data_IF_650245823413
#
_entry.id   IF_650245823413
#
_cell.length_a   1.000
_cell.length_b   1.000
_cell.length_c   1.000
_cell.angle_alpha   90.00
_cell.angle_beta   90.00
_cell.angle_gamma   90.00
#
_symmetry.space_group_name_H-M   'P 1'
#
loop_
_entity.id
_entity.type
_entity.pdbx_description
1 polymer ?
#
# COMPACT_ATOMS: atom_id res chain seq x y z
N UNK A 1 16.72 4.86 -10.82
CA UNK A 1 17.09 6.24 -10.83
C UNK A 1 18.00 6.59 -11.90
N UNK A 2 18.55 5.66 -12.95
CA UNK A 2 19.82 5.66 -13.71
C UNK A 2 19.07 5.36 -15.25
N UNK A 3 17.94 5.01 -15.12
CA UNK A 3 17.21 4.95 -16.65
C UNK A 3 16.97 6.24 -17.54
N UNK A 4 16.79 7.20 -16.76
CA UNK A 4 16.45 8.57 -17.40
C UNK A 4 17.71 9.30 -18.07
N UNK A 5 18.85 9.23 -17.16
CA UNK A 5 20.05 9.69 -17.99
C UNK A 5 20.80 8.69 -18.69
N UNK A 6 20.37 8.02 -18.44
CA UNK A 6 20.89 7.19 -19.69
C UNK A 6 20.59 6.49 -20.98
N UNK A 7 19.13 7.29 -21.14
CA UNK A 7 18.41 7.51 -22.05
C UNK A 7 18.72 8.90 -22.58
N UNK A 8 19.14 10.03 -21.99
CA UNK A 8 19.76 11.14 -22.53
C UNK A 8 20.97 11.15 -22.93
N UNK A 9 21.82 10.49 -22.66
CA UNK A 9 23.41 10.16 -23.08
C UNK A 9 23.37 9.40 -24.80
N UNK A 10 22.40 8.18 -24.31
CA UNK A 10 22.20 7.93 -25.51
C UNK A 10 21.69 8.82 -27.28
N UNK A 11 20.52 9.62 -26.65
CA UNK A 11 20.34 10.68 -27.87
C UNK A 11 21.11 11.48 -27.94
N UNK A 12 22.18 11.98 -27.21
CA UNK A 12 23.30 13.09 -27.42
C UNK A 12 24.39 12.14 -27.77
N UNK A 13 24.53 10.89 -27.85
CA UNK A 13 25.34 9.96 -28.59
C UNK A 13 25.09 9.77 -30.10
N UNK A 14 23.84 9.55 -30.26
CA UNK A 14 22.63 9.14 -31.55
C UNK A 14 23.01 10.18 -32.11
N UNK A 15 22.69 12.23 -31.64
CA UNK A 15 22.90 13.03 -32.51
C UNK A 15 24.16 13.32 -33.05
N UNK A 16 25.46 12.71 -32.10
CA UNK A 16 26.71 13.30 -32.24
C UNK A 16 27.30 12.23 -33.61
N UNK A 17 26.86 11.20 -33.40
CA UNK A 17 26.74 9.86 -34.61
C UNK A 17 26.41 10.41 -35.88
N UNK A 18 25.09 10.64 -35.85
CA UNK A 18 24.64 11.22 -36.55
C UNK A 18 24.98 12.10 -37.56
N UNK A 19 25.63 13.56 -36.87
CA UNK A 19 26.10 14.48 -37.12
C UNK A 19 27.65 13.87 -37.78
N UNK A 20 28.34 13.56 -37.30
CA UNK A 20 29.94 12.73 -37.94
C UNK A 20 29.79 12.28 -39.25
N UNK A 21 28.77 11.30 -39.17
CA UNK A 21 28.51 9.82 -40.38
C UNK A 21 27.41 10.79 -41.62
N UNK A 22 26.92 11.41 -41.39
CA UNK A 22 25.94 12.82 -42.29
C UNK A 22 26.27 13.78 -42.71
N UNK A 23 26.90 13.95 -43.78
CA UNK A 23 27.51 15.21 -44.14
C UNK A 23 26.09 16.40 -44.80
N UNK A 24 26.29 17.25 -44.27
CA UNK A 24 25.25 18.16 -44.86
C UNK A 24 24.73 18.29 -46.25
N UNK A 25 23.45 17.48 -46.57
CA UNK A 25 22.69 17.31 -47.33
C UNK A 25 23.37 17.83 -48.53
N UNK A 26 24.26 16.68 -49.25
CA UNK A 26 24.99 16.81 -50.93
C UNK A 26 23.81 16.13 -51.43
N UNK A 27 22.92 15.95 -52.92
CA UNK A 27 22.47 15.61 -53.92
C UNK A 27 22.62 15.05 -53.98
N UNK A 28 23.49 13.95 -53.55
CA UNK A 28 23.97 12.85 -54.53
C UNK A 28 23.14 11.12 -53.91
N UNK A 29 22.95 11.13 -54.73
CA UNK A 29 22.28 9.45 -54.29
C UNK A 29 22.30 8.84 -53.36
N UNK A 30 21.79 8.37 -52.36
CA UNK A 30 22.00 7.50 -51.23
C UNK A 30 22.93 5.96 -52.09
N UNK A 31 23.73 5.98 -51.33
CA UNK A 31 24.96 5.04 -51.24
C UNK A 31 24.27 3.30 -51.27
N UNK A 32 24.65 2.66 -51.93
CA UNK A 32 23.60 0.88 -52.44
C UNK A 32 24.14 0.36 -51.07
N UNK A 33 25.83 1.11 -50.43
CA UNK A 33 26.19 0.44 -49.49
C UNK A 33 25.22 0.44 -48.33
N UNK A 34 25.15 1.42 -47.67
CA UNK A 34 24.42 1.97 -47.18
C UNK A 34 22.89 1.15 -47.08
N UNK A 35 22.20 1.28 -47.63
CA UNK A 35 21.21 0.36 -48.44
C UNK A 35 21.39 -1.16 -47.53
N UNK A 36 22.26 -2.03 -47.73
CA UNK A 36 23.04 -3.31 -47.60
C UNK A 36 23.18 -3.44 -45.70
N UNK A 37 23.70 -2.54 -45.56
CA UNK A 37 24.23 -1.97 -44.22
C UNK A 37 23.00 -2.24 -42.69
N UNK A 38 21.78 -1.29 -43.78
CA UNK A 38 20.73 -1.08 -43.11
C UNK A 38 20.04 -1.98 -42.73
N UNK A 39 19.75 -3.07 -44.14
CA UNK A 39 19.12 -4.24 -43.84
C UNK A 39 19.87 -5.50 -43.13
N UNK A 40 21.15 -5.81 -42.97
CA UNK A 40 21.53 -6.74 -42.61
C UNK A 40 21.63 -6.14 -40.90
N UNK A 41 21.57 -5.15 -40.61
CA UNK A 41 21.13 -4.77 -39.41
C UNK A 41 19.74 -4.71 -38.81
N UNK A 42 18.81 -4.66 -39.62
CA UNK A 42 17.81 -5.33 -39.30
C UNK A 42 17.37 -6.60 -39.19
N UNK A 43 18.11 -7.47 -40.27
CA UNK A 43 17.80 -8.80 -40.08
C UNK A 43 18.16 -9.20 -38.66
N UNK A 44 19.65 -9.22 -38.12
CA UNK A 44 20.11 -9.41 -36.70
C UNK A 44 19.52 -9.00 -35.53
N UNK A 45 18.92 -7.92 -35.86
CA UNK A 45 18.04 -7.61 -34.53
C UNK A 45 16.56 -8.23 -34.62
N UNK A 46 16.01 -8.87 -35.80
CA UNK A 46 14.85 -9.65 -36.16
C UNK A 46 15.10 -10.97 -35.63
N UNK A 47 16.50 -11.25 -35.83
CA UNK A 47 17.23 -12.31 -35.39
C UNK A 47 16.87 -12.57 -33.80
N UNK A 48 17.63 -11.65 -33.22
CA UNK A 48 17.95 -11.58 -31.72
C UNK A 48 16.11 -11.45 -31.14
N UNK A 49 15.54 -10.60 -31.89
CA UNK A 49 14.04 -10.27 -30.92
C UNK A 49 13.57 -11.78 -31.05
N UNK A 50 13.43 -13.05 -31.98
CA UNK A 50 13.06 -14.41 -31.94
C UNK A 50 13.66 -14.80 -30.94
N UNK A 51 14.56 -15.13 -30.92
CA UNK A 51 15.86 -15.87 -29.89
C UNK A 51 15.23 -15.48 -28.44
N UNK A 52 15.07 -13.78 -28.14
CA UNK A 52 14.44 -13.26 -27.22
C UNK A 52 13.40 -14.06 -26.65
N UNK A 53 12.28 -13.89 -27.51
CA UNK A 53 11.17 -14.45 -27.30
C UNK A 53 10.68 -16.03 -26.91
N UNK A 54 11.39 -16.88 -27.92
CA UNK A 54 12.65 -18.13 -27.19
C UNK A 54 12.34 -18.46 -26.15
N UNK A 55 13.75 -17.95 -25.94
CA UNK A 55 14.38 -17.65 -24.40
C UNK A 55 13.08 -17.49 -23.34
N UNK A 56 12.74 -16.31 -23.36
CA UNK A 56 11.02 -15.83 -22.33
C UNK A 56 10.27 -17.22 -22.12
N UNK A 57 9.95 -17.92 -23.53
CA UNK A 57 8.99 -18.93 -23.51
C UNK A 57 9.74 -19.97 -22.47
N UNK A 58 10.96 -20.51 -22.58
CA UNK A 58 11.34 -21.87 -22.28
C UNK A 58 11.73 -21.50 -20.60
N UNK A 59 12.26 -19.96 -20.05
CA UNK A 59 12.23 -19.66 -18.89
C UNK A 59 10.86 -19.62 -18.35
N UNK A 60 9.77 -19.27 -18.95
CA UNK A 60 8.44 -19.80 -18.56
C UNK A 60 7.75 -20.95 -18.11
N UNK A 61 8.09 -21.80 -19.18
CA UNK A 61 8.35 -23.08 -18.63
C UNK A 61 8.83 -23.99 -17.66
N UNK A 62 10.09 -23.36 -17.36
CA UNK A 62 11.32 -24.19 -16.30
C UNK A 62 10.38 -23.26 -15.24
N UNK A 63 10.04 -22.06 -15.01
CA UNK A 63 10.01 -21.23 -13.78
C UNK A 63 9.05 -22.11 -13.31
N UNK A 64 8.04 -22.66 -13.71
CA UNK A 64 7.07 -23.78 -13.11
C UNK A 64 6.14 -23.24 -12.39
N UNK A 65 6.14 -22.30 -12.51
CA UNK A 65 4.87 -20.92 -12.03
C UNK A 65 3.42 -21.28 -12.91
N UNK A 66 3.43 -21.98 -13.78
CA UNK A 66 2.06 -22.79 -14.55
C UNK A 66 1.24 -23.46 -13.81
N UNK A 67 0.65 -22.84 -12.61
CA UNK A 67 -0.60 -23.67 -12.05
C UNK A 67 -1.32 -23.42 -13.53
N UNK A 68 -1.90 -24.31 -14.76
CA UNK A 68 -2.58 -23.98 -15.74
C UNK A 68 -3.77 -24.24 -14.52
N UNK A 69 -5.16 -23.20 -14.34
CA UNK A 69 -5.60 -23.19 -13.26
C UNK A 69 -6.71 -23.85 -13.96
N UNK A 70 -6.87 -25.25 -12.97
CA UNK A 70 -7.62 -25.88 -13.39
C UNK A 70 -9.34 -25.43 -13.95
N UNK A 71 -9.82 -25.98 -15.16
CA UNK A 71 -11.04 -25.47 -15.57
C UNK A 71 -11.55 -25.99 -14.52
N UNK A 72 -12.25 -24.81 -13.24
CA UNK A 72 -13.17 -25.11 -12.58
C UNK A 72 -14.58 -24.38 -12.76
N UNK A 73 -15.60 -25.09 -12.61
CA UNK A 73 -16.91 -24.18 -12.48
C UNK A 73 -17.19 -23.32 -11.65
N UNK A 74 -16.11 -22.21 -11.52
CA UNK A 74 -16.25 -21.20 -10.79
C UNK A 74 -18.12 -20.37 -10.81
N UNK A 75 -18.79 -20.59 -9.53
CA UNK A 75 -20.33 -19.83 -9.10
C UNK A 75 -19.62 -17.96 -9.14
N UNK A 76 -20.53 -18.01 -9.96
CA UNK A 76 -20.57 -16.25 -8.60
C UNK A 76 -20.10 -15.85 -7.31
N UNK A 77 -19.41 -15.15 -7.16
CA UNK A 77 -18.64 -15.00 -5.66
C UNK A 77 -19.37 -13.95 -5.03
N UNK A 78 -19.69 -14.11 -3.91
CA UNK A 78 -20.27 -13.68 -2.78
C UNK A 78 -20.41 -11.75 -3.20
N UNK A 79 -19.18 -11.72 -3.35
CA UNK A 79 -18.87 -10.18 -3.59
C UNK A 79 -19.70 -9.40 -4.79
N UNK A 80 -19.54 -10.29 -6.04
CA UNK A 80 -20.15 -10.24 -7.42
C UNK A 80 -21.62 -9.91 -7.14
N UNK A 81 -22.09 -11.16 -6.70
CA UNK A 81 -23.81 -11.32 -6.07
C UNK A 81 -24.21 -10.40 -5.11
N UNK A 82 -23.77 -9.27 -4.16
CA UNK A 82 -24.08 -8.53 -3.41
C UNK A 82 -23.80 -7.34 -4.26
N UNK A 83 -23.12 -7.28 -4.69
CA UNK A 83 -22.75 -5.98 -6.11
C UNK A 83 -24.11 -5.71 -6.92
N UNK A 84 -24.60 -7.08 -7.67
CA UNK A 84 -25.97 -7.25 -8.81
C UNK A 84 -26.70 -7.44 -7.94
N UNK A 85 -27.16 -7.75 -6.85
CA UNK A 85 -28.35 -7.65 -5.89
C UNK A 85 -28.95 -6.39 -5.13
N UNK A 86 -27.63 -5.66 -4.90
CA UNK A 86 -27.77 -4.67 -3.85
C UNK A 86 -26.89 -2.83 -4.64
N UNK A 87 -26.79 -3.39 -5.20
CA UNK A 87 -25.64 -2.22 -6.29
C UNK A 87 -24.49 -1.47 -5.30
N UNK A 88 -24.93 -0.34 -5.74
CA UNK A 88 -23.31 0.58 -4.37
C UNK A 88 -24.04 0.58 -3.38
N UNK A 89 -25.10 0.53 -3.01
CA UNK A 89 -25.85 0.96 -1.84
C UNK A 89 -25.30 0.00 -0.20
N UNK A 90 -24.59 -0.63 -0.17
CA UNK A 90 -24.06 -2.19 0.88
C UNK A 90 -22.42 -1.65 1.08
N UNK A 91 -21.87 -0.51 0.37
CA UNK A 91 -20.26 -0.70 0.24
C UNK A 91 -19.85 0.13 1.59
N UNK A 92 -20.71 0.72 2.82
CA UNK A 92 -20.39 0.73 3.78
C UNK A 92 -20.65 0.46 4.69
N UNK A 93 -19.32 -0.11 5.57
CA UNK A 93 -19.72 -0.41 6.93
C UNK A 93 -20.09 -2.28 6.66
N UNK A 94 -19.36 -3.47 6.10
CA UNK A 94 -19.33 -4.39 6.36
C UNK A 94 -17.77 -4.78 7.63
N UNK A 95 -17.35 -4.05 8.28
CA UNK A 95 -15.98 -3.85 8.76
C UNK A 95 -16.43 -3.67 10.49
N UNK A 96 -16.95 -4.49 11.01
CA UNK A 96 -17.83 -5.38 12.32
C UNK A 96 -17.03 -5.09 12.88
N UNK A 97 -15.18 -5.35 12.92
CA UNK A 97 -14.15 -5.33 13.72
C UNK A 97 -13.75 -4.06 14.08
N UNK A 98 -14.15 -2.29 12.97
CA UNK A 98 -13.65 -1.68 13.03
C UNK A 98 -14.41 -0.55 14.04
N UNK A 99 -15.98 -1.22 14.22
CA UNK A 99 -17.07 -0.39 14.84
C UNK A 99 -16.80 -0.80 16.31
N UNK A 100 -16.44 -1.77 16.29
CA UNK A 100 -16.48 -2.78 18.01
C UNK A 100 -14.60 -1.95 18.74
N UNK A 101 -14.09 -1.19 17.44
CA UNK A 101 -12.78 -0.61 18.60
C UNK A 101 -12.77 0.80 18.40
N UNK A 102 -13.63 1.44 17.61
CA UNK A 102 -14.24 2.98 18.17
C UNK A 102 -14.63 3.09 18.93
N UNK A 103 -16.21 2.19 19.50
CA UNK A 103 -16.89 2.59 20.38
C UNK A 103 -15.96 2.35 21.96
N UNK A 104 -15.08 1.09 21.63
CA UNK A 104 -14.35 0.96 23.28
C UNK A 104 -13.73 2.15 23.36
N UNK A 105 -12.68 2.52 22.23
CA UNK A 105 -11.99 3.89 22.41
C UNK A 105 -12.87 4.65 23.20
N UNK A 106 -13.40 5.13 22.84
CA UNK A 106 -14.53 5.99 23.62
C UNK A 106 -14.87 6.04 24.86
N UNK A 107 -15.18 4.98 25.05
CA UNK A 107 -15.40 4.51 26.39
C UNK A 107 -13.75 4.50 27.36
N UNK A 108 -13.44 4.29 26.77
CA UNK A 108 -11.67 4.07 27.71
C UNK A 108 -11.44 5.62 27.54
N UNK A 109 -11.91 6.30 26.48
CA UNK A 109 -10.87 7.97 26.89
C UNK A 109 -12.10 8.77 27.84
N UNK A 110 -13.57 8.53 27.78
CA UNK A 110 -14.10 9.24 29.16
C UNK A 110 -13.93 8.49 30.30
N UNK A 111 -13.54 7.14 30.34
CA UNK A 111 -13.24 6.31 31.60
C UNK A 111 -11.54 7.44 32.20
N UNK A 112 -10.66 7.85 31.61
CA UNK A 112 -9.55 8.15 31.65
C UNK A 112 -9.57 9.53 31.84
N UNK A 113 -10.47 10.16 31.36
CA UNK A 113 -10.72 11.49 31.51
C UNK A 113 -11.35 11.72 32.82
N UNK A 114 -12.20 10.90 33.18
CA UNK A 114 -13.01 10.43 35.13
C UNK A 114 -11.83 9.90 35.76
N UNK A 115 -11.46 8.95 35.60
CA UNK A 115 -10.16 8.60 36.45
C UNK A 115 -8.81 9.54 36.34
N UNK A 116 -8.73 10.23 35.53
CA UNK A 116 -8.02 11.47 35.64
C UNK A 116 -8.34 12.76 36.74
N UNK A 117 -9.62 12.85 36.58
CA UNK A 117 -10.19 13.66 37.67
C UNK A 117 -10.18 13.23 39.54
N UNK A 118 -10.09 11.96 39.23
CA UNK A 118 -9.99 11.14 40.14
C UNK A 118 -9.09 10.46 40.68
N UNK A 119 -7.60 11.64 40.29
CA UNK A 119 -5.90 11.14 39.89
C UNK A 119 -5.25 11.30 41.18
N UNK A 120 -5.77 11.23 42.13
CA UNK A 120 -5.25 11.52 43.17
C UNK A 120 -5.81 10.47 44.59
N UNK A 121 -6.16 9.61 44.55
CA UNK A 121 -6.84 9.05 45.73
C UNK A 121 -5.91 9.37 47.72
N UNK A 122 -4.79 8.89 47.21
CA UNK A 122 -3.89 9.13 48.07
C UNK A 122 -3.81 10.53 48.92
N UNK A 123 -3.99 11.92 47.82
CA UNK A 123 -3.86 13.37 48.36
C UNK A 123 -5.49 13.43 49.19
N UNK A 124 -6.49 12.59 48.61
CA UNK A 124 -7.73 12.73 49.11
C UNK A 124 -7.78 12.25 50.97
N UNK A 125 -7.38 10.66 50.78
CA UNK A 125 -7.25 10.25 51.79
C UNK A 125 -6.21 11.04 52.99
N UNK A 126 -5.37 11.39 52.86
CA UNK A 126 -4.37 12.18 53.38
C UNK A 126 -4.75 13.31 53.82
N UNK A 127 -5.56 13.97 52.74
CA UNK A 127 -6.46 15.13 53.35
C UNK A 127 -7.46 14.91 54.65
N UNK A 128 -7.98 13.88 54.68
CA UNK A 128 -9.42 13.26 55.43
C UNK A 128 -8.44 12.55 56.80
N UNK A 129 -7.28 12.40 56.72
CA UNK A 129 -6.37 12.21 57.77
C UNK A 129 -6.08 12.57 59.01
N UNK A 130 -6.53 13.80 58.68
CA UNK A 130 -5.63 15.20 60.16
C UNK A 130 -6.79 15.41 61.34
N UNK A 131 -7.85 14.65 61.08
CA UNK A 131 -8.95 14.54 62.26
C UNK A 131 -9.06 13.83 63.32
N UNK A 132 -7.86 13.38 63.89
CA UNK A 132 -7.77 12.64 65.01
C UNK A 132 -7.71 13.60 66.26
N UNK A 133 -9.33 14.27 66.45
CA UNK A 133 -9.45 14.91 67.92
C UNK A 133 -10.40 14.17 68.26
N UNK A 134 -10.43 13.79 69.57
CA UNK A 134 -11.18 13.29 70.36
C UNK A 134 -12.58 13.45 70.57
N UNK A 135 -13.29 13.46 70.05
CA UNK A 135 -15.04 13.65 69.98
C UNK A 135 -15.41 12.90 71.36
N UNK A 136 -15.27 14.01 72.50
CA UNK A 136 -16.32 13.38 73.98
C UNK A 136 -17.97 13.74 72.91
N UNK A 137 -18.31 12.47 73.58
CA UNK A 137 -20.18 12.59 73.75
C UNK A 137 -20.03 12.02 74.92
N UNK A 138 -20.80 13.42 75.86
CA UNK A 138 -21.25 13.12 77.53
C UNK A 138 -22.82 12.36 77.12
N UNK A 139 -22.69 11.54 78.16
CA UNK A 139 -24.24 10.60 78.65
C UNK A 139 -24.97 11.68 79.40
N UNK A 140 -26.15 11.69 78.74
CA UNK A 140 -27.59 12.24 79.32
C UNK A 140 -28.92 11.50 79.24
N UNK A 141 -29.53 11.06 80.18
CA UNK A 141 -30.66 10.65 80.55
C UNK A 141 -31.26 9.90 79.74
N UNK A 142 -31.82 8.89 80.43
CA UNK A 142 -32.85 8.82 80.89
C UNK A 142 -34.40 8.20 80.23
N UNK A 143 -34.99 6.84 80.32
CA UNK A 143 -35.49 6.30 81.65
C UNK A 143 -36.67 6.27 81.81
N UNK A 144 -37.66 4.81 81.67
CA UNK A 144 -39.19 5.34 81.63
C UNK A 144 -39.70 4.47 80.44
N UNK A 145 -39.93 3.13 80.64
CA UNK A 145 -41.11 2.54 81.00
C UNK A 145 -42.69 3.10 80.31
#
# INVERSE_FOLDING_TARGET
MKLEPEKAAREEEKVRYLEEKLAPLQMTALNVDDLQERYDCEVKVIKNYRDIHELKLKVQDLGGKFKKPALRKVRVSADEMMKALFGSKNKESMDLRANFKSVKKEDIKQEKELTNEMGDWRKNVEAMSGMEGRKKMFDAAGGGQ
#
